data_IF_191349926695
#
_entry.id   IF_191349926695
#
_cell.length_a   1.000
_cell.length_b   1.000
_cell.length_c   1.000
_cell.angle_alpha   90.00
_cell.angle_beta   90.00
_cell.angle_gamma   90.00
#
_symmetry.space_group_name_H-M   'P 1'
#
loop_
_entity.id
_entity.type
_entity.pdbx_description
1 polymer ?
#
# COMPACT_ATOMS: atom_id res chain seq x y z
N UNK A 1 14.43 -25.93 -14.11
CA UNK A 1 15.40 -24.40 -13.60
C UNK A 1 14.80 -23.93 -14.23
N UNK A 2 14.51 -22.66 -12.86
CA UNK A 2 14.07 -21.43 -13.18
C UNK A 2 14.71 -20.38 -13.02
N UNK A 3 15.10 -19.14 -14.19
CA UNK A 3 16.20 -18.27 -14.09
C UNK A 3 17.57 -18.93 -13.42
N UNK A 4 17.96 -19.83 -13.68
CA UNK A 4 19.18 -20.35 -13.08
C UNK A 4 19.02 -21.69 -11.89
N UNK A 5 17.85 -21.24 -11.23
CA UNK A 5 17.60 -21.94 -10.14
C UNK A 5 17.27 -22.96 -9.65
N UNK A 6 17.35 -24.40 -9.07
CA UNK A 6 16.51 -25.64 -8.63
C UNK A 6 15.29 -24.69 -8.14
N UNK A 7 13.94 -25.88 -8.56
CA UNK A 7 12.78 -25.34 -8.36
C UNK A 7 12.71 -25.13 -6.94
N UNK A 8 13.08 -25.96 -6.12
CA UNK A 8 12.83 -26.10 -4.57
C UNK A 8 13.56 -24.46 -4.21
N UNK A 9 14.61 -24.17 -4.55
CA UNK A 9 15.25 -22.73 -4.22
C UNK A 9 14.16 -21.57 -4.74
N UNK A 10 13.63 -21.87 -5.60
CA UNK A 10 12.86 -20.93 -6.33
C UNK A 10 11.43 -20.48 -5.82
N UNK A 11 10.81 -21.65 -5.11
CA UNK A 11 9.33 -22.03 -4.54
C UNK A 11 9.79 -21.55 -2.73
N UNK A 12 11.39 -21.53 -2.53
CA UNK A 12 11.42 -21.18 -0.96
C UNK A 12 11.30 -19.17 -1.05
N UNK A 13 12.22 -19.09 -1.76
CA UNK A 13 12.20 -17.63 -2.31
C UNK A 13 11.03 -17.03 -2.67
N UNK A 14 9.82 -17.54 -3.58
CA UNK A 14 8.65 -17.24 -4.12
C UNK A 14 7.77 -17.09 -2.86
N UNK A 15 7.97 -18.02 -1.98
CA UNK A 15 7.54 -18.22 -0.32
C UNK A 15 7.66 -16.73 0.65
N UNK A 16 9.43 -16.82 0.67
CA UNK A 16 9.32 -16.03 1.61
C UNK A 16 8.45 -14.51 0.88
N UNK A 17 9.16 -13.69 -0.23
CA UNK A 17 8.32 -12.93 -0.41
C UNK A 17 7.22 -12.42 -0.36
N UNK A 18 6.20 -13.81 -0.81
CA UNK A 18 4.71 -13.88 -0.82
C UNK A 18 4.15 -13.46 1.08
N UNK A 19 5.16 -14.30 2.30
CA UNK A 19 4.69 -14.19 3.49
C UNK A 19 5.22 -12.40 3.84
N UNK A 20 5.97 -11.90 3.22
CA UNK A 20 6.65 -10.41 3.40
C UNK A 20 5.38 -9.79 3.17
N UNK A 21 5.19 -10.20 2.32
CA UNK A 21 3.60 -9.38 1.29
C UNK A 21 2.50 -9.22 2.28
N UNK A 22 2.02 -10.64 2.85
CA UNK A 22 0.94 -10.65 3.55
C UNK A 22 1.39 -10.11 4.62
N UNK A 23 2.59 -9.97 5.70
CA UNK A 23 2.93 -8.98 6.74
C UNK A 23 3.27 -8.10 6.85
N UNK A 24 3.73 -7.40 5.18
CA UNK A 24 3.53 -5.91 5.58
C UNK A 24 2.31 -5.33 4.85
N UNK A 25 1.15 -6.41 3.84
CA UNK A 25 0.13 -5.45 3.83
C UNK A 25 -1.27 -5.55 4.96
N UNK A 26 -0.99 -6.68 6.09
CA UNK A 26 -1.59 -6.56 7.53
C UNK A 26 -1.22 -5.22 8.08
N UNK A 27 0.42 -4.74 8.01
CA UNK A 27 0.15 -3.56 8.62
C UNK A 27 0.08 -2.29 7.83
N UNK A 28 0.28 -2.20 6.48
CA UNK A 28 -0.38 -1.43 5.77
C UNK A 28 -2.38 -1.46 6.03
N UNK A 29 -3.38 -2.38 6.51
CA UNK A 29 -4.38 -2.38 6.35
C UNK A 29 -4.95 -2.08 7.74
N UNK A 30 -4.17 -2.16 9.11
CA UNK A 30 -3.86 -1.67 10.13
C UNK A 30 -3.98 -0.15 10.04
N UNK A 31 -2.65 0.59 9.25
CA UNK A 31 -2.51 1.73 8.94
C UNK A 31 -4.16 2.34 8.14
N UNK A 32 -4.25 1.72 7.18
CA UNK A 32 -5.77 2.07 6.98
C UNK A 32 -6.78 2.68 7.68
N UNK A 33 -7.27 1.43 8.83
CA UNK A 33 -7.90 1.10 9.80
C UNK A 33 -7.91 2.68 11.02
N UNK A 34 -6.41 3.16 10.54
CA UNK A 34 -5.94 4.51 11.68
C UNK A 34 -5.81 5.48 10.98
N UNK A 35 -6.00 5.86 9.62
CA UNK A 35 -6.39 7.01 8.79
C UNK A 35 -4.59 7.52 8.68
N UNK A 36 -3.93 6.40 8.69
CA UNK A 36 -2.41 6.67 8.77
C UNK A 36 -2.11 6.03 7.02
N UNK A 37 -1.28 6.97 6.59
CA UNK A 37 -0.76 6.60 5.41
C UNK A 37 0.36 5.69 5.16
N UNK A 38 1.10 5.36 5.76
CA UNK A 38 2.21 4.27 6.14
C UNK A 38 3.03 4.33 4.97
N UNK A 39 3.63 5.35 3.84
CA UNK A 39 4.58 5.45 2.71
C UNK A 39 5.22 4.47 2.41
N UNK A 40 6.36 3.75 3.05
CA UNK A 40 7.42 2.98 3.45
C UNK A 40 7.32 1.92 2.95
N UNK A 41 5.81 1.26 4.16
CA UNK A 41 5.05 0.01 4.51
C UNK A 41 4.20 -0.22 3.17
N UNK A 42 3.67 1.02 2.79
CA UNK A 42 2.19 0.97 1.42
C UNK A 42 3.33 0.91 0.44
N UNK A 43 4.57 0.88 -0.04
CA UNK A 43 5.30 0.62 -1.10
C UNK A 43 6.07 -0.61 -1.21
N UNK A 44 6.54 -0.56 0.11
CA UNK A 44 7.09 -2.32 0.07
C UNK A 44 5.89 -3.67 0.18
N UNK A 45 4.56 -2.92 0.97
CA UNK A 45 3.68 -4.45 0.66
C UNK A 45 3.43 -4.51 -1.05
N UNK A 46 3.10 -2.81 -2.07
CA UNK A 46 2.81 -3.61 -2.84
C UNK A 46 4.19 -3.82 -4.26
N UNK A 47 5.50 -3.55 -3.71
CA UNK A 47 6.32 -4.04 -4.62
C UNK A 47 6.49 -5.70 -4.43
N UNK A 48 6.24 -6.01 -2.96
CA UNK A 48 6.51 -7.60 -2.65
C UNK A 48 5.12 -8.36 -3.31
N UNK A 49 4.28 -7.44 -2.99
CA UNK A 49 2.81 -8.20 -3.79
C UNK A 49 2.90 -8.46 -5.61
N UNK A 50 3.40 -7.09 -6.11
CA UNK A 50 3.75 -7.47 -7.29
C UNK A 50 5.20 -8.78 -8.01
N UNK A 51 6.01 -8.89 -6.93
CA UNK A 51 7.13 -9.70 -7.07
C UNK A 51 6.35 -11.12 -6.91
N UNK A 52 5.63 -11.18 -5.91
CA UNK A 52 4.57 -12.41 -5.47
C UNK A 52 3.55 -12.86 -6.71
N UNK A 53 3.07 -11.91 -7.33
CA UNK A 53 2.56 -12.15 -8.49
C UNK A 53 3.14 -12.35 -9.99
N UNK A 54 4.40 -11.95 -10.05
CA UNK A 54 5.37 -12.33 -10.97
C UNK A 54 5.95 -13.30 -11.02
N UNK A 55 6.68 -13.71 -9.82
CA UNK A 55 7.01 -15.04 -9.51
C UNK A 55 6.22 -16.20 -9.46
N UNK A 56 4.98 -16.27 -9.35
CA UNK A 56 3.84 -16.89 -9.27
C UNK A 56 3.81 -17.54 -11.55
N UNK A 57 3.93 -16.15 -12.01
CA UNK A 57 3.61 -17.04 -13.42
C UNK A 57 5.26 -17.77 -14.32
N UNK A 58 6.21 -17.60 -12.96
CA UNK A 58 7.54 -18.09 -13.63
C UNK A 58 7.02 -19.56 -13.62
N UNK A 59 6.24 -20.00 -12.45
CA UNK A 59 6.25 -21.79 -12.45
C UNK A 59 5.82 -22.11 -13.26
N UNK A 60 6.42 -23.33 -14.00
CA UNK A 60 5.99 -24.47 -15.08
C UNK A 60 4.31 -24.49 -14.76
N UNK A 61 3.83 -24.09 -15.86
CA UNK A 61 2.28 -24.16 -15.80
C UNK A 61 1.85 -25.12 -17.35
N UNK A 62 0.72 -26.02 -16.76
CA UNK A 62 0.50 -27.07 -17.62
C UNK A 62 -0.96 -27.05 -17.61
N UNK A 63 -1.55 -25.80 -18.36
CA UNK A 63 -2.76 -24.93 -18.90
C UNK A 63 -3.13 -24.23 -17.82
N UNK A 64 -4.48 -23.52 -17.67
CA UNK A 64 -4.92 -22.74 -17.14
C UNK A 64 -5.33 -23.00 -15.38
N UNK A 65 -4.62 -22.78 -14.47
CA UNK A 65 -4.92 -22.94 -13.46
C UNK A 65 -5.47 -22.08 -12.13
N UNK A 66 -6.42 -22.54 -11.34
CA UNK A 66 -6.72 -20.93 -10.04
C UNK A 66 -5.64 -20.12 -9.93
N UNK A 67 -4.64 -20.56 -9.46
CA UNK A 67 -3.56 -19.82 -8.43
C UNK A 67 -2.94 -18.66 -10.51
N UNK A 68 -2.87 -19.41 -11.38
CA UNK A 68 -2.66 -18.37 -12.89
C UNK A 68 -3.93 -16.94 -12.46
N UNK A 69 -5.35 -17.47 -12.40
CA UNK A 69 -6.31 -16.56 -12.58
C UNK A 69 -6.22 -15.55 -11.30
N UNK A 70 -5.73 -16.00 -9.94
CA UNK A 70 -5.56 -15.19 -9.28
C UNK A 70 -4.43 -14.11 -9.31
N UNK A 71 -3.40 -14.72 -10.08
CA UNK A 71 -2.25 -14.05 -10.14
C UNK A 71 -2.30 -12.93 -11.18
N UNK A 72 -3.16 -13.14 -12.37
CA UNK A 72 -4.01 -11.83 -13.52
C UNK A 72 -4.67 -10.86 -12.76
N UNK A 73 -5.84 -11.56 -11.96
CA UNK A 73 -6.38 -10.65 -11.23
C UNK A 73 -5.62 -9.57 -10.17
N UNK A 74 -4.71 -10.18 -9.10
CA UNK A 74 -3.83 -9.74 -8.24
C UNK A 74 -3.03 -8.26 -9.51
N UNK A 75 -2.96 -8.67 -10.54
CA UNK A 75 -2.16 -7.80 -11.01
C UNK A 75 -2.78 -6.58 -11.48
N UNK A 76 -3.86 -7.15 -11.77
CA UNK A 76 -5.01 -6.00 -12.66
C UNK A 76 -5.48 -4.69 -11.30
N UNK A 77 -5.63 -5.33 -10.35
CA UNK A 77 -5.87 -4.64 -8.90
C UNK A 77 -4.76 -3.94 -8.48
N UNK A 78 -3.30 -4.35 -8.43
CA UNK A 78 -2.19 -3.59 -8.14
C UNK A 78 -1.93 -2.82 -9.41
N UNK A 79 -2.48 -2.49 -10.20
CA UNK A 79 -2.27 -1.61 -11.56
C UNK A 79 -2.75 -0.70 -11.10
N UNK A 80 -4.35 -0.66 -10.68
CA UNK A 80 -5.39 0.32 -9.99
C UNK A 80 -4.93 0.78 -9.27
N UNK A 81 -4.74 -0.03 -8.15
CA UNK A 81 -3.82 0.70 -6.57
C UNK A 81 -2.94 1.45 -6.90
N UNK A 82 -1.77 1.11 -7.64
CA UNK A 82 -0.16 1.49 -8.08
C UNK A 82 -0.96 3.28 -8.90
N UNK A 83 -1.88 3.15 -9.65
CA UNK A 83 -2.20 4.23 -10.32
C UNK A 83 -2.99 5.35 -9.58
N UNK A 84 -4.14 4.87 -8.58
CA UNK A 84 -4.96 5.54 -7.47
C UNK A 84 -4.21 6.17 -6.63
N UNK A 85 -2.88 5.07 -6.12
CA UNK A 85 -1.96 5.85 -5.33
C UNK A 85 -1.01 6.83 -5.67
N UNK A 86 -0.02 6.73 -6.92
CA UNK A 86 0.98 7.56 -6.96
C UNK A 86 0.80 8.95 -8.32
N UNK A 87 -0.75 8.57 -8.94
CA UNK A 87 -1.33 9.21 -10.48
C UNK A 87 -2.20 10.01 -9.71
N UNK A 88 -2.85 9.41 -9.14
CA UNK A 88 -4.35 10.26 -8.85
C UNK A 88 -4.29 11.06 -7.37
N UNK A 89 -3.23 10.46 -6.77
CA UNK A 89 -2.96 10.92 -5.18
C UNK A 89 -3.49 11.17 -4.03
N UNK A 90 -4.87 9.79 -4.04
CA UNK A 90 -5.60 9.86 -3.54
C UNK A 90 -7.20 10.69 -3.55
N UNK A 91 -6.90 11.54 -4.75
CA UNK A 91 -8.36 12.42 -4.50
C UNK A 91 -9.63 11.86 -5.42
N UNK A 92 -10.66 12.47 -4.45
CA UNK A 92 -11.76 12.10 -4.93
C UNK A 92 -12.44 10.60 -4.57
N UNK A 93 -12.54 10.28 -5.71
CA UNK A 93 -13.43 8.17 -5.88
C UNK A 93 -11.87 7.62 -6.18
N UNK A 94 -10.84 8.23 -6.48
CA UNK A 94 -9.29 6.99 -6.15
C UNK A 94 -8.76 6.59 -4.91
N UNK A 95 -9.69 7.48 -3.67
CA UNK A 95 -9.17 6.89 -2.53
C UNK A 95 -9.82 5.35 -1.82
N UNK A 96 -10.93 5.40 -2.21
CA UNK A 96 -11.75 4.31 -1.78
C UNK A 96 -11.20 3.16 -3.04
N UNK A 97 -11.19 3.27 -4.65
CA UNK A 97 -10.37 2.37 -5.42
C UNK A 97 -9.12 2.46 -4.77
N UNK A 98 -8.09 2.83 -4.50
CA UNK A 98 -7.07 2.40 -3.56
C UNK A 98 -7.04 1.70 -2.90
N UNK A 99 -8.33 1.74 -1.63
CA UNK A 99 -8.39 1.10 -0.28
C UNK A 99 -8.90 -0.39 -1.06
N UNK A 100 -9.82 -0.06 -1.99
CA UNK A 100 -10.43 -1.39 -1.79
C UNK A 100 -10.12 -2.89 -2.99
N UNK A 101 -8.49 -2.16 -4.40
CA UNK A 101 -7.90 -2.87 -4.77
C UNK A 101 -6.76 -3.19 -3.61
N UNK A 102 -5.89 -2.42 -3.13
CA UNK A 102 -5.16 -2.71 -1.74
C UNK A 102 -5.78 -4.29 -1.02
N UNK A 103 -6.74 -4.01 -0.50
CA UNK A 103 -7.05 -4.84 0.07
C UNK A 103 -7.40 -5.92 -0.52
N UNK A 104 -8.06 -6.42 -1.51
CA UNK A 104 -8.78 -7.11 -2.41
C UNK A 104 -7.47 -7.50 -2.72
N UNK A 105 -5.92 -7.16 -3.01
CA UNK A 105 -4.57 -7.84 -3.03
C UNK A 105 -4.32 -8.62 -2.23
N UNK A 106 -4.16 -8.54 -0.57
CA UNK A 106 -4.09 -8.48 0.19
C UNK A 106 -4.72 -9.49 0.20
N UNK A 107 -6.20 -9.98 0.29
CA UNK A 107 -6.56 -11.15 0.67
C UNK A 107 -6.21 -12.17 -0.24
N UNK A 108 -6.36 -11.87 -1.93
CA UNK A 108 -5.72 -13.06 -2.72
C UNK A 108 -4.38 -13.76 -2.18
N UNK A 109 -3.33 -12.82 -1.75
CA UNK A 109 -2.52 -13.56 -1.01
C UNK A 109 -2.70 -14.46 -0.33
N UNK A 110 -3.95 -14.21 0.73
CA UNK A 110 -3.98 -14.59 1.75
C UNK A 110 -5.05 -15.92 1.47
N UNK A 111 -5.94 -16.01 0.78
CA UNK A 111 -6.42 -17.17 -0.34
C UNK A 111 -5.60 -17.94 -0.56
N UNK A 112 -4.37 -17.69 -1.65
CA UNK A 112 -3.58 -18.51 -1.77
C UNK A 112 -2.73 -19.32 -0.87
N UNK A 113 -2.68 -18.31 0.46
CA UNK A 113 -2.00 -19.17 1.26
C UNK A 113 -2.37 -20.06 1.82
N UNK A 114 -3.91 -19.68 2.17
CA UNK A 114 -4.83 -20.65 2.33
C UNK A 114 -4.87 -22.24 1.64
N UNK A 115 -4.69 -22.29 0.39
CA UNK A 115 -5.22 -23.47 -0.53
C UNK A 115 -3.75 -23.86 -0.88
N UNK A 116 -2.21 -23.11 -0.44
CA UNK A 116 -1.00 -23.61 -0.46
C UNK A 116 -0.66 -24.23 0.78
N UNK A 117 -1.38 -24.01 1.95
CA UNK A 117 -1.37 -24.51 3.15
C UNK A 117 -2.60 -25.66 3.58
N UNK A 118 -3.27 -26.19 2.57
CA UNK A 118 -3.67 -27.40 2.60
C UNK A 118 -3.47 -28.10 1.81
N UNK A 119 -2.62 -27.86 0.62
CA UNK A 119 -1.67 -28.63 -0.29
C UNK A 119 -0.31 -29.23 0.11
N UNK A 120 0.17 -28.48 0.88
CA UNK A 120 1.40 -28.59 1.45
C UNK A 120 1.83 -28.97 2.55
N UNK A 121 0.73 -28.63 3.91
CA UNK A 121 1.29 -28.98 5.31
C UNK A 121 0.50 -30.31 5.54
N UNK A 122 1.56 -31.37 5.60
CA UNK A 122 0.96 -33.13 5.95
C UNK A 122 -0.01 -33.12 7.02
N UNK A 123 -0.40 -32.05 8.20
CA UNK A 123 -1.46 -32.39 8.95
C UNK A 123 -2.81 -31.60 7.87
N UNK A 124 -2.51 -30.79 7.32
CA UNK A 124 -4.11 -29.97 6.87
C UNK A 124 -4.78 -30.66 5.36
N UNK A 125 -3.31 -31.43 4.34
CA UNK A 125 -3.85 -31.97 3.52
C UNK A 125 -4.81 -33.12 3.50
N UNK A 126 -4.67 -34.20 4.62
CA UNK A 126 -6.29 -35.09 4.90
C UNK A 126 -7.74 -34.24 5.19
N UNK A 127 -7.67 -33.18 5.41
CA UNK A 127 -8.97 -32.65 5.95
C UNK A 127 -9.31 -31.87 4.35
N UNK A 128 -8.41 -31.37 3.85
CA UNK A 128 -9.27 -31.58 2.68
C UNK A 128 -8.51 -31.47 1.19
N UNK A 129 -8.22 -32.87 1.13
CA UNK A 129 -7.84 -34.06 -0.66
C UNK A 129 -8.04 -32.98 -1.98
N UNK A 130 -9.63 -32.91 -1.53
CA UNK A 130 -9.75 -31.74 -3.24
C UNK A 130 -10.31 -30.10 -3.05
N UNK A 131 -9.91 -29.91 -1.82
CA UNK A 131 -9.94 -28.35 -1.12
C UNK A 131 -11.66 -28.37 -1.62
N UNK A 132 -12.48 -28.98 -1.95
CA UNK A 132 -14.34 -28.81 -1.61
C UNK A 132 -14.38 -28.94 -0.40
N UNK A 133 -13.64 -30.04 0.86
CA UNK A 133 -14.26 -30.19 2.30
C UNK A 133 -14.36 -29.17 2.62
N UNK A 134 -15.37 -29.21 3.99
CA UNK A 134 -15.95 -28.43 4.82
C UNK A 134 -14.52 -27.61 5.66
N UNK A 135 -13.37 -28.02 6.10
CA UNK A 135 -12.40 -27.19 6.88
C UNK A 135 -12.21 -26.70 5.79
N UNK A 136 -11.72 -26.52 4.62
CA UNK A 136 -11.24 -25.92 3.46
C UNK A 136 -12.09 -24.75 3.27
N UNK A 137 -13.55 -24.73 3.00
CA UNK A 137 -14.38 -23.86 2.76
C UNK A 137 -14.52 -22.97 4.33
N UNK A 138 -14.53 -23.60 5.18
CA UNK A 138 -14.67 -22.47 6.05
C UNK A 138 -13.34 -21.65 6.84
N UNK A 139 -12.19 -22.10 6.35
CA UNK A 139 -11.20 -21.30 6.39
C UNK A 139 -11.31 -19.97 5.67
N UNK A 140 -11.80 -20.36 4.15
CA UNK A 140 -11.87 -19.14 3.09
C UNK A 140 -13.18 -18.54 3.18
N UNK A 141 -14.09 -19.02 3.85
CA UNK A 141 -15.32 -18.38 4.11
C UNK A 141 -15.33 -17.16 5.39
N UNK A 142 -14.55 -17.64 6.49
CA UNK A 142 -13.85 -17.22 7.27
C UNK A 142 -12.94 -15.77 7.01
N UNK A 143 -11.87 -16.32 6.05
CA UNK A 143 -11.04 -15.15 5.60
C UNK A 143 -11.88 -14.26 5.01
N UNK A 144 -12.62 -14.78 3.62
CA UNK A 144 -13.39 -13.48 2.74
C UNK A 144 -14.27 -13.13 3.82
N UNK A 145 -15.01 -13.37 4.73
CA UNK A 145 -16.15 -12.81 5.70
C UNK A 145 -14.78 -11.16 6.45
N UNK A 146 -13.90 -11.89 6.81
CA UNK A 146 -13.02 -10.82 7.54
C UNK A 146 -12.44 -9.57 6.57
N UNK A 147 -12.08 -10.26 5.55
CA UNK A 147 -11.33 -8.95 4.53
C UNK A 147 -12.41 -8.42 4.40
N UNK A 148 -14.02 -8.75 4.00
CA UNK A 148 -15.30 -7.56 3.76
C UNK A 148 -15.58 -6.85 4.57
N UNK A 149 -15.69 -6.90 5.98
CA UNK A 149 -15.20 -6.38 6.86
C UNK A 149 -14.90 -5.62 6.94
N UNK A 150 -13.28 -5.79 7.15
CA UNK A 150 -12.07 -4.88 7.30
C UNK A 150 -11.97 -4.05 6.24
N UNK A 151 -12.08 -4.41 5.40
CA UNK A 151 -12.08 -3.74 3.62
C UNK A 151 -13.41 -2.32 3.75
N UNK A 152 -14.32 -2.62 4.21
CA UNK A 152 -15.57 -1.89 4.11
C UNK A 152 -15.02 -0.65 5.15
N UNK A 153 -14.66 -1.19 6.60
CA UNK A 153 -13.76 -0.20 7.60
C UNK A 153 -12.84 0.24 7.38
N UNK A 154 -11.73 -0.18 6.47
CA UNK A 154 -10.76 0.85 5.81
C UNK A 154 -11.17 1.50 4.89
N UNK A 155 -12.00 1.41 3.76
CA UNK A 155 -12.43 2.64 3.21
C UNK A 155 -13.40 3.41 3.90
N UNK A 156 -14.44 3.29 4.79
CA UNK A 156 -14.87 4.20 5.28
C UNK A 156 -14.02 5.39 6.43
N UNK A 157 -12.71 4.46 7.24
CA UNK A 157 -12.14 4.83 8.45
C UNK A 157 -10.63 5.88 6.97
N UNK A 158 -10.48 5.56 6.17
CA UNK A 158 -9.21 5.49 5.70
C UNK A 158 -9.50 7.47 5.17
N UNK A 159 -9.31 8.40 5.84
CA UNK A 159 -9.12 9.51 5.57
C UNK A 159 -7.86 10.55 5.76
N UNK A 160 -6.78 9.94 5.22
CA UNK A 160 -5.41 10.83 5.19
C UNK A 160 -5.88 12.04 4.98
N UNK A 161 -4.88 12.98 5.98
CA UNK A 161 -4.71 14.23 5.77
C UNK A 161 -4.54 14.54 4.22
N UNK A 162 -4.76 15.70 3.57
CA UNK A 162 -4.21 15.92 2.36
C UNK A 162 -2.78 16.56 2.22
N UNK A 163 -1.72 16.43 1.78
CA UNK A 163 -0.65 16.98 1.56
C UNK A 163 -0.55 18.24 1.30
N UNK A 164 -0.70 18.89 1.95
CA UNK A 164 -1.02 20.49 2.20
C UNK A 164 0.02 21.20 1.21
N UNK A 165 0.79 21.35 0.06
CA UNK A 165 2.19 22.05 -0.28
C UNK A 165 2.87 22.78 0.41
N UNK A 166 3.73 22.43 0.79
CA UNK A 166 4.57 23.75 1.47
C UNK A 166 4.93 24.61 0.91
N UNK A 167 4.49 24.92 -0.58
CA UNK A 167 4.34 26.48 -1.34
C UNK A 167 3.43 27.26 -0.45
N UNK A 168 2.19 26.75 -0.23
CA UNK A 168 0.62 27.33 0.25
C UNK A 168 1.10 28.31 1.33
N UNK A 169 2.01 27.73 2.61
CA UNK A 169 2.46 28.39 3.84
C UNK A 169 3.06 29.17 3.50
N UNK A 170 4.47 29.26 2.80
CA UNK A 170 4.93 30.36 2.05
C UNK A 170 4.86 31.89 1.27
N UNK A 171 3.17 30.99 0.84
CA UNK A 171 2.90 32.15 -0.06
C UNK A 171 1.61 33.16 1.01
N UNK A 172 0.75 32.19 2.13
CA UNK A 172 0.41 32.79 3.25
C UNK A 172 1.15 33.31 4.07
N UNK A 173 2.19 33.01 4.96
CA UNK A 173 3.33 34.33 5.54
C UNK A 173 3.90 35.11 4.81
N UNK A 174 4.16 34.82 3.44
CA UNK A 174 4.45 36.23 2.62
C UNK A 174 3.04 36.99 2.53
N UNK A 175 1.73 36.62 2.53
CA UNK A 175 0.90 38.15 2.19
C UNK A 175 0.15 38.23 3.79
N UNK A 176 0.51 37.46 4.69
CA UNK A 176 0.39 38.48 5.87
C UNK A 176 1.98 39.04 6.82
N UNK A 177 3.23 39.01 6.22
CA UNK A 177 4.03 39.69 6.54
C UNK A 177 4.09 40.50 5.97
N UNK A 178 3.78 41.19 4.30
CA UNK A 178 3.63 42.65 3.65
C UNK A 178 3.27 43.63 4.45
N UNK A 179 1.32 43.11 4.87
CA UNK A 179 0.89 44.16 5.48
C UNK A 179 1.47 45.01 6.99
N UNK A 180 2.38 43.85 7.81
CA UNK A 180 2.37 44.14 8.92
C UNK A 180 3.80 44.96 8.70
N UNK A 181 4.76 44.70 7.43
CA UNK A 181 6.19 45.50 7.39
C UNK A 181 5.44 47.09 6.88
N UNK A 182 4.26 47.14 6.26
CA UNK A 182 3.67 48.41 5.77
C UNK A 182 3.13 48.90 6.42
N UNK A 183 2.64 48.29 7.53
CA UNK A 183 1.78 49.54 8.93
C UNK A 183 3.09 49.96 9.83
N UNK A 184 4.45 49.22 10.08
CA UNK A 184 5.35 48.92 10.51
C UNK A 184 6.25 50.35 10.05
N UNK A 185 5.81 50.39 8.69
CA UNK A 185 7.11 51.29 8.20
C UNK A 185 6.16 52.86 7.94
N UNK A 186 4.96 52.92 8.02
CA UNK A 186 3.92 53.80 8.61
C UNK A 186 3.67 54.66 9.39
N UNK A 187 4.00 53.88 10.90
CA UNK A 187 3.49 53.95 11.98
C UNK A 187 5.10 54.61 12.81
N UNK A 188 6.55 54.30 12.56
CA UNK A 188 7.47 53.98 13.08
C UNK A 188 8.46 54.66 12.35
N UNK A 189 9.27 55.60 12.56
CA UNK A 189 10.60 56.14 12.26
C UNK A 189 11.24 55.06 12.50
N UNK A 190 11.69 54.91 10.74
CA UNK A 190 12.52 53.73 10.24
C UNK A 190 13.86 53.99 11.31
N UNK A 191 14.92 53.42 12.29
CA UNK A 191 16.20 52.97 12.48
C UNK A 191 16.63 52.26 11.66
N UNK A 192 17.82 53.07 11.11
CA UNK A 192 18.13 52.28 9.41
C UNK A 192 19.37 50.89 10.35
N UNK A 193 19.05 50.64 11.57
CA UNK A 193 19.51 49.26 12.02
C UNK A 193 19.31 48.25 11.79
N UNK A 194 17.84 47.82 11.97
CA UNK A 194 17.02 47.03 11.33
C UNK A 194 16.68 45.80 9.84
N UNK A 195 17.62 46.99 8.85
CA UNK A 195 17.75 46.03 7.52
C UNK A 195 18.72 45.84 7.39
N UNK A 196 20.30 45.98 8.29
CA UNK A 196 20.94 45.18 8.32
C UNK A 196 21.27 43.96 8.66
N UNK A 197 20.45 43.50 9.64
CA UNK A 197 20.68 42.04 10.17
C UNK A 197 19.84 40.68 9.71
N UNK A 198 18.81 41.58 8.76
CA UNK A 198 17.78 40.36 8.03
C UNK A 198 18.47 39.84 6.28
N UNK A 199 19.51 41.13 6.02
CA UNK A 199 20.30 40.52 4.41
C UNK A 199 20.75 39.19 5.04
N UNK A 200 21.63 39.12 6.56
CA UNK A 200 22.66 38.26 6.47
C UNK A 200 22.14 36.69 6.52
N UNK A 201 20.70 36.60 7.08
CA UNK A 201 20.65 35.31 7.28
C UNK A 201 19.66 34.35 6.13
N UNK A 202 19.92 35.24 4.88
CA UNK A 202 19.32 34.72 3.42
C UNK A 202 20.35 34.25 2.65
N UNK A 203 21.76 34.64 3.13
CA UNK A 203 22.37 33.71 1.98
C UNK A 203 23.54 32.98 2.62
N UNK A 204 22.75 31.79 2.91
CA UNK A 204 24.11 30.27 3.26
C UNK A 204 22.76 29.70 2.89
N UNK A 205 24.12 28.24 1.90
CA UNK A 205 22.68 27.46 1.12
C UNK A 205 22.36 26.10 1.96
#
# INVERSE_FOLDING_TARGET
MILGLPIQTFTVIHVIISLLAIASGVLVLIGMLRSNRMPGWTAFFLLTTVLTSVTGFLFPINGFTPALGTGIVSLVLLALALYGLYSKHLSGAWRWIYVTTAVASLYLNVLVLIVQSFQKISVLKPLAPTQSEPPFLIAQSIALFAFVVLGTLAVTRFRPAAITPVSRNLNQDHRQAVPKMEEAAVNGGFSHHYLASQVTDIALP
#
